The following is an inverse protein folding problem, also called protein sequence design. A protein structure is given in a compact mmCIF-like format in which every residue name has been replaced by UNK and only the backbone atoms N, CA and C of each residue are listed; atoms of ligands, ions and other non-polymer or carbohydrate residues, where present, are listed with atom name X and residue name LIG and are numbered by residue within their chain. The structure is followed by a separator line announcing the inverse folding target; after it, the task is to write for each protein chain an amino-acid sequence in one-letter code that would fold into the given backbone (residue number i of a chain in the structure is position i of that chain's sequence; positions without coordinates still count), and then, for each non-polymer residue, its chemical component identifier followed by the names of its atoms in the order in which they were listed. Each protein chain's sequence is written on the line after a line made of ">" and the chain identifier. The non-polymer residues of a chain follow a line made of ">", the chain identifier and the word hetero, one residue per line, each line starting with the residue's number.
data_IF_565364622035
#
_entry.id   IF_565364622035
#
_cell.length_a   1.000
_cell.length_b   1.000
_cell.length_c   1.000
_cell.angle_alpha   90.00
_cell.angle_beta   90.00
_cell.angle_gamma   90.00
#
_symmetry.space_group_name_H-M   'P 1'
#
loop_
_entity.id
_entity.type
_entity.pdbx_description
1 polymer ?
#
# COMPACT_ATOMS: atom_id res chain seq x y z
N UNK A 1 -8.11 5.42 22.48
CA UNK A 1 -9.24 4.77 22.15
C UNK A 1 -9.82 4.07 20.93
N UNK A 2 -10.65 5.19 20.74
CA UNK A 2 -11.19 5.73 19.14
C UNK A 2 -11.06 4.91 17.58
N UNK A 3 -9.42 5.46 17.42
CA UNK A 3 -9.05 5.36 16.91
C UNK A 3 -8.51 4.10 16.23
N UNK A 4 -8.09 3.00 17.74
CA UNK A 4 -7.78 1.53 17.95
C UNK A 4 -8.77 1.20 17.65
N UNK A 5 -10.03 1.13 18.05
CA UNK A 5 -11.65 0.11 17.38
C UNK A 5 -12.25 0.92 16.55
N UNK A 6 -11.87 2.04 15.59
CA UNK A 6 -11.79 2.05 14.14
C UNK A 6 -10.93 1.45 13.00
N UNK A 7 -9.54 0.81 13.66
CA UNK A 7 -8.75 0.36 12.98
C UNK A 7 -9.03 -0.94 13.31
N UNK A 8 -9.13 -1.60 14.24
CA UNK A 8 -9.95 -3.30 14.68
C UNK A 8 -11.58 -3.69 13.69
N UNK A 9 -12.21 -2.53 13.33
CA UNK A 9 -13.39 -3.01 12.91
C UNK A 9 -13.03 -2.42 11.44
N UNK A 10 -12.31 -1.69 10.84
CA UNK A 10 -11.59 -2.01 9.62
C UNK A 10 -11.15 -3.43 9.32
N UNK A 11 -10.31 -3.87 10.33
CA UNK A 11 -9.54 -5.54 9.68
C UNK A 11 -10.87 -6.56 9.86
N UNK A 12 -11.53 -6.21 11.06
CA UNK A 12 -12.90 -7.15 10.78
C UNK A 12 -13.75 -7.47 9.72
N UNK A 13 -13.68 -5.89 8.74
CA UNK A 13 -14.79 -5.91 7.48
C UNK A 13 -13.69 -6.73 6.75
N UNK A 14 -12.41 -6.23 6.63
CA UNK A 14 -11.65 -7.01 5.68
C UNK A 14 -11.95 -8.51 5.52
N UNK A 15 -11.23 -8.71 6.66
CA UNK A 15 -11.42 -10.24 6.90
C UNK A 15 -13.04 -10.93 6.70
N UNK A 16 -13.85 -10.72 6.91
CA UNK A 16 -14.82 -10.81 6.63
C UNK A 16 -15.63 -10.66 5.08
N UNK A 17 -14.84 -9.70 4.18
CA UNK A 17 -14.64 -9.73 2.94
C UNK A 17 -14.88 -10.72 2.18
N UNK A 18 -13.52 -11.33 2.60
CA UNK A 18 -12.25 -12.18 2.37
C UNK A 18 -12.43 -13.74 2.72
N UNK A 19 -12.68 -13.94 4.09
CA UNK A 19 -12.44 -15.00 4.60
C UNK A 19 -13.78 -16.52 4.34
N UNK A 20 -15.04 -15.74 3.79
CA UNK A 20 -15.99 -16.17 3.42
C UNK A 20 -16.33 -16.79 1.68
N UNK A 21 -15.60 -16.30 1.23
CA UNK A 21 -15.55 -16.63 -0.58
C UNK A 21 -14.41 -17.29 -0.97
N UNK A 22 -14.88 -18.39 -1.24
CA UNK A 22 -14.23 -19.25 -2.55
C UNK A 22 -13.37 -18.83 -3.66
N UNK A 23 -12.22 -18.65 -4.05
CA UNK A 23 -11.28 -18.25 -4.83
C UNK A 23 -12.13 -18.14 -6.07
N UNK A 24 -12.51 -17.36 -7.12
CA UNK A 24 -12.65 -17.65 -8.41
C UNK A 24 -12.04 -17.28 -9.67
N UNK A 25 -10.66 -16.87 -9.28
CA UNK A 25 -9.70 -16.79 -10.14
C UNK A 25 -8.32 -16.49 -9.05
N UNK A 26 -7.20 -16.07 -10.32
CA UNK A 26 -5.79 -16.02 -9.42
C UNK A 26 -5.00 -14.01 -9.95
N UNK A 27 -4.70 -13.94 -8.81
CA UNK A 27 -4.26 -12.89 -9.05
C UNK A 27 -4.12 -11.97 -10.18
N UNK A 28 -2.79 -12.89 -11.05
CA UNK A 28 -2.49 -12.77 -12.43
C UNK A 28 -3.71 -12.28 -13.28
N UNK A 29 -4.80 -12.77 -13.10
CA UNK A 29 -5.95 -12.51 -14.16
C UNK A 29 -6.49 -11.35 -14.18
N UNK A 30 -6.40 -10.39 -13.07
CA UNK A 30 -6.83 -9.25 -12.68
C UNK A 30 -5.53 -8.04 -12.57
N UNK A 31 -4.57 -8.53 -13.09
CA UNK A 31 -3.38 -7.49 -12.44
C UNK A 31 -2.36 -7.26 -13.74
N UNK A 32 -1.72 -6.23 -13.68
CA UNK A 32 -0.72 -6.50 -14.86
C UNK A 32 0.54 -5.86 -14.25
N UNK A 33 1.48 -6.21 -14.53
CA UNK A 33 2.57 -5.87 -14.83
C UNK A 33 3.37 -4.68 -15.42
N UNK A 34 3.90 -3.11 -14.43
CA UNK A 34 4.29 -2.26 -15.25
C UNK A 34 5.64 -2.05 -14.99
N UNK A 35 6.80 -1.79 -15.75
CA UNK A 35 7.49 -1.77 -16.02
C UNK A 35 8.97 -0.44 -16.79
N UNK A 36 7.74 0.43 -16.70
CA UNK A 36 8.22 1.46 -17.94
C UNK A 36 9.48 2.10 -16.98
N UNK A 37 10.37 2.51 -17.41
CA UNK A 37 11.30 2.94 -16.81
C UNK A 37 12.01 4.54 -16.77
N UNK A 38 12.07 5.25 -15.85
CA UNK A 38 12.58 6.87 -16.09
C UNK A 38 13.43 7.24 -17.13
N UNK A 39 13.77 6.77 -18.63
CA UNK A 39 14.89 6.69 -19.46
C UNK A 39 15.07 8.30 -19.34
N UNK A 40 14.41 8.93 -19.44
CA UNK A 40 14.27 10.86 -19.96
C UNK A 40 14.61 11.50 -18.97
N UNK A 41 14.62 10.83 -17.55
CA UNK A 41 14.67 11.45 -16.63
C UNK A 41 14.00 12.70 -16.16
N UNK A 42 12.77 12.28 -16.69
CA UNK A 42 11.22 12.94 -16.71
C UNK A 42 10.92 13.63 -15.23
N UNK A 43 11.06 12.68 -14.20
CA UNK A 43 10.63 12.79 -12.96
C UNK A 43 11.78 12.77 -11.81
N UNK A 44 11.51 13.43 -11.04
CA UNK A 44 12.90 13.28 -9.99
C UNK A 44 11.95 12.76 -8.58
N UNK A 45 10.50 12.83 -8.58
CA UNK A 45 10.24 12.44 -7.28
C UNK A 45 9.91 10.99 -6.66
N UNK A 46 11.79 10.64 -5.76
CA UNK A 46 11.89 9.38 -6.00
C UNK A 46 10.69 8.79 -4.42
N UNK A 47 10.07 7.57 -4.77
CA UNK A 47 9.06 7.47 -3.71
C UNK A 47 9.95 5.77 -3.16
N UNK A 48 9.66 5.55 -2.04
CA UNK A 48 9.82 4.55 -1.30
C UNK A 48 8.68 3.62 -0.39
N UNK A 49 8.30 2.01 -0.59
CA UNK A 49 7.12 1.64 -0.14
C UNK A 49 7.27 1.74 1.53
N UNK A 50 6.78 2.26 2.23
CA UNK A 50 6.93 1.48 3.66
C UNK A 50 5.64 0.97 3.91
N UNK A 51 6.38 -0.05 4.96
CA UNK A 51 5.15 -0.70 5.41
C UNK A 51 3.78 -0.27 6.09
N UNK A 52 4.41 0.97 6.91
CA UNK A 52 3.20 1.67 7.63
C UNK A 52 2.56 2.93 6.79
N UNK A 53 2.98 3.72 5.98
CA UNK A 53 2.55 4.68 5.52
C UNK A 53 2.34 4.70 4.00
N UNK A 54 2.47 3.64 3.21
CA UNK A 54 2.52 3.62 1.91
C UNK A 54 3.28 3.86 1.41
N UNK A 55 3.26 4.91 0.25
CA UNK A 55 3.90 5.97 -0.16
C UNK A 55 4.68 6.65 0.48
N UNK A 56 6.08 7.19 0.23
CA UNK A 56 6.37 8.02 0.80
C UNK A 56 7.82 8.60 0.55
N UNK A 57 8.03 10.11 -0.05
CA UNK A 57 9.22 10.62 -0.21
C UNK A 57 10.30 9.70 0.62
N UNK A 58 11.65 9.75 -0.52
CA UNK A 58 12.54 8.83 0.17
C UNK A 58 12.91 9.82 1.08
N UNK A 59 13.37 10.57 0.54
CA UNK A 59 13.80 12.00 1.32
C UNK A 59 13.25 12.46 3.13
N UNK A 60 12.27 11.88 2.98
CA UNK A 60 11.49 12.11 4.20
C UNK A 60 11.64 10.58 4.93
N UNK A 61 12.10 9.77 4.58
CA UNK A 61 12.21 8.61 5.10
C UNK A 61 13.57 8.32 5.26
N UNK A 62 14.68 8.84 5.03
CA UNK A 62 16.06 8.91 5.55
C UNK A 62 16.65 10.59 6.10
N UNK A 63 16.59 10.98 6.74
CA UNK A 63 16.47 11.88 7.01
C UNK A 63 18.05 12.83 6.64
N UNK A 64 18.53 12.11 6.57
CA UNK A 64 20.54 12.49 6.80
C UNK A 64 21.20 11.67 5.61
N UNK A 65 20.42 10.73 4.81
CA UNK A 65 21.14 9.94 3.68
C UNK A 65 20.49 10.31 2.10
N UNK A 66 21.23 10.65 1.59
CA UNK A 66 21.06 10.60 -0.48
C UNK A 66 20.67 8.95 -0.54
N UNK A 67 19.96 8.15 -0.34
CA UNK A 67 19.84 6.93 -0.82
C UNK A 67 19.41 6.56 -2.16
N UNK A 68 19.24 7.26 -2.77
CA UNK A 68 18.81 7.19 -4.48
C UNK A 68 20.12 7.63 -5.07
N UNK A 69 20.33 6.70 -5.86
CA UNK A 69 21.73 6.67 -6.45
C UNK A 69 21.15 8.04 -7.89
N UNK A 70 22.75 9.01 -7.77
CA UNK A 70 22.36 9.98 -8.98
C UNK A 70 21.80 9.65 -10.35
N UNK A 71 21.85 8.57 -10.76
CA UNK A 71 21.16 8.11 -11.93
C UNK A 71 19.96 7.56 -11.95
N UNK A 72 18.50 7.76 -11.96
CA UNK A 72 17.55 7.42 -11.70
C UNK A 72 16.57 6.75 -13.14
N UNK A 73 17.70 6.90 -13.93
CA UNK A 73 16.74 6.81 -15.37
C UNK A 73 16.77 4.77 -15.56
N UNK A 74 17.17 4.52 -14.66
CA UNK A 74 16.50 3.00 -14.37
C UNK A 74 15.60 2.65 -13.56
N UNK A 75 15.25 3.78 -12.89
CA UNK A 75 13.78 3.70 -11.78
C UNK A 75 12.52 3.27 -12.52
N UNK A 76 11.25 2.58 -11.94
CA UNK A 76 10.52 2.23 -12.95
C UNK A 76 9.48 3.30 -11.96
N UNK A 77 8.61 4.11 -13.53
CA UNK A 77 7.78 4.96 -13.12
C UNK A 77 6.12 4.30 -12.94
N UNK A 78 5.70 5.36 -11.50
CA UNK A 78 4.90 4.87 -10.82
C UNK A 78 3.65 6.09 -10.99
N UNK A 79 2.36 5.63 -11.70
CA UNK A 79 1.19 6.88 -11.26
C UNK A 79 0.40 6.23 -10.50
N UNK A 80 -0.85 7.36 -10.22
CA UNK A 80 -1.61 7.08 -9.08
C UNK A 80 -2.37 5.77 -9.59
N UNK A 81 -3.03 5.18 -8.43
CA UNK A 81 -3.61 3.87 -8.27
C UNK A 81 -2.91 2.44 -9.24
N UNK A 82 -1.10 2.87 -9.46
CA UNK A 82 -0.40 1.77 -9.35
C UNK A 82 -0.06 1.24 -7.72
N UNK A 83 0.07 -0.12 -7.75
CA UNK A 83 0.79 -0.96 -6.63
C UNK A 83 2.37 -0.81 -6.96
N UNK A 84 3.25 -0.80 -5.98
CA UNK A 84 4.48 -1.15 -6.21
C UNK A 84 4.85 -1.91 -4.70
N UNK A 85 5.53 -3.24 -4.67
CA UNK A 85 5.54 -4.06 -3.20
C UNK A 85 7.45 -3.98 -3.59
N UNK A 86 7.98 -4.45 -2.19
CA UNK A 86 9.90 -5.06 -2.29
C UNK A 86 9.76 -6.42 -1.90
N UNK A 87 10.23 -7.22 -2.74
CA UNK A 87 9.91 -8.81 -3.04
C UNK A 87 10.56 -9.02 -1.59
N UNK A 88 11.81 -8.86 -1.37
CA UNK A 88 12.10 -8.90 0.00
C UNK A 88 11.82 -8.73 1.26
N UNK A 89 10.88 -7.57 1.27
CA UNK A 89 9.85 -6.81 2.24
C UNK A 89 8.57 -7.39 2.40
N UNK A 90 8.01 -7.92 1.42
CA UNK A 90 6.49 -8.03 1.57
C UNK A 90 5.82 -9.00 2.72
N UNK A 91 6.59 -9.43 3.26
CA UNK A 91 5.80 -10.32 4.44
C UNK A 91 5.90 -9.35 5.70
N UNK A 92 6.52 -8.55 5.44
CA UNK A 92 6.34 -7.21 6.88
C UNK A 92 5.58 -6.64 6.31
N UNK A 93 4.91 -6.25 5.14
CA UNK A 93 3.86 -5.22 4.98
C UNK A 93 4.35 -4.12 4.03
N UNK A 94 5.51 -4.56 3.29
CA UNK A 94 6.14 -3.46 2.22
C UNK A 94 5.25 -3.63 0.79
N UNK A 95 4.25 -3.53 0.60
CA UNK A 95 3.07 -2.96 -0.68
C UNK A 95 2.15 -2.16 -0.37
N UNK A 96 2.07 -1.17 -1.06
CA UNK A 96 1.06 -0.12 -1.54
C UNK A 96 0.68 0.32 -2.43
N UNK A 97 -0.21 1.14 -2.61
CA UNK A 97 -1.18 1.53 -4.14
C UNK A 97 -0.91 3.14 -4.01
N UNK A 98 -0.40 3.35 -4.98
CA UNK A 98 -0.42 4.81 -4.80
C UNK A 98 -1.17 6.23 -4.99
N UNK A 99 -1.43 6.79 -3.74
CA UNK A 99 -2.61 7.84 -3.88
C UNK A 99 -2.34 9.07 -3.60
N UNK A 100 -1.40 9.10 -2.80
CA UNK A 100 -0.50 10.76 -2.63
C UNK A 100 -0.03 11.72 -3.56
N UNK A 101 0.22 10.82 -4.83
CA UNK A 101 0.98 11.40 -5.34
C UNK A 101 0.49 11.00 -6.80
N UNK A 102 0.40 11.80 -8.04
CA UNK A 102 0.11 11.21 -9.47
C UNK A 102 0.80 10.46 -10.04
N UNK A 103 2.35 10.64 -9.81
CA UNK A 103 3.35 10.14 -10.80
C UNK A 103 4.38 10.02 -9.47
N UNK A 104 5.27 9.44 -9.57
CA UNK A 104 6.53 8.83 -8.81
C UNK A 104 7.85 8.16 -9.65
N UNK A 105 8.92 7.69 -8.55
CA UNK A 105 9.52 6.96 -9.57
C UNK A 105 10.20 6.13 -7.73
N UNK A 106 10.28 4.79 -8.66
CA UNK A 106 10.81 3.63 -7.11
C UNK A 106 12.01 2.69 -8.06
N UNK A 107 12.93 2.26 -7.35
CA UNK A 107 13.70 1.70 -7.28
C UNK A 107 13.77 0.32 -8.01
N UNK A 108 14.25 0.07 -9.01
CA UNK A 108 14.16 -0.86 -9.88
C UNK A 108 13.85 -2.29 -9.40
N UNK A 109 14.10 -2.25 -7.94
CA UNK A 109 14.39 -3.40 -7.51
C UNK A 109 12.46 -4.18 -6.30
N UNK A 110 11.81 -2.76 -6.81
CA UNK A 110 10.48 -2.65 -6.53
C UNK A 110 9.81 -3.62 -7.97
N UNK A 111 8.86 -4.29 -7.52
CA UNK A 111 7.68 -4.94 -8.27
C UNK A 111 6.46 -4.03 -8.61
N UNK A 112 6.47 -3.82 -9.97
CA UNK A 112 5.14 -2.59 -9.77
C UNK A 112 4.17 -3.25 -10.80
N UNK A 113 2.67 -3.22 -10.41
CA UNK A 113 1.94 -3.37 -11.32
C UNK A 113 0.54 -2.71 -10.87
N UNK A 114 -0.51 -2.90 -12.27
CA UNK A 114 -1.81 -1.67 -11.89
C UNK A 114 -2.79 -2.97 -11.48
N UNK A 115 -4.61 -2.32 -11.61
CA UNK A 115 -5.67 -3.32 -11.95
C UNK A 115 -5.62 -3.57 -13.09
N UNK A 116 -6.02 -4.62 -13.57
CA UNK A 116 -7.06 -4.45 -14.85
C UNK A 116 -8.70 -3.87 -14.69
N UNK A 117 -8.83 -3.43 -15.97
CA UNK A 117 -10.50 -2.84 -15.79
C UNK A 117 -11.57 -3.16 -15.19
N UNK A 118 -11.36 -4.81 -14.86
CA UNK A 118 -12.41 -5.73 -13.97
C UNK A 118 -12.66 -5.78 -12.62
N UNK A 119 -11.27 -4.85 -12.29
CA UNK A 119 -10.70 -4.81 -10.63
C UNK A 119 -10.76 -3.31 -10.29
N UNK A 120 -11.22 -2.32 -9.34
CA UNK A 120 -11.02 -1.20 -8.65
C UNK A 120 -9.91 -1.55 -7.71
N UNK A 121 -8.80 -0.54 -7.86
CA UNK A 121 -7.71 -0.28 -7.04
C UNK A 121 -8.04 -0.45 -5.49
N UNK A 122 -9.33 0.31 -5.17
CA UNK A 122 -9.67 -0.05 -3.82
C UNK A 122 -9.69 -1.24 -2.99
N UNK A 123 -10.64 -2.04 -3.86
CA UNK A 123 -10.67 -3.76 -3.19
C UNK A 123 -9.20 -4.28 -3.62
N UNK A 124 -9.05 -4.12 -3.91
CA UNK A 124 -7.49 -4.92 -4.14
C UNK A 124 -6.65 -4.45 -3.26
N UNK A 125 -6.54 -3.03 -2.76
CA UNK A 125 -5.77 -2.71 -1.76
C UNK A 125 -6.06 -3.19 -0.64
N UNK A 126 -7.73 -3.49 -0.20
CA UNK A 126 -8.19 -4.17 1.18
C UNK A 126 -7.69 -5.71 0.88
N UNK A 127 -7.74 -6.73 -0.55
CA UNK A 127 -7.01 -7.76 -0.62
C UNK A 127 -5.73 -7.83 0.34
N UNK A 128 -4.59 -6.62 -0.05
CA UNK A 128 -3.67 -7.03 0.13
C UNK A 128 -3.47 -7.09 1.88
N UNK A 129 -4.27 -6.22 2.30
CA UNK A 129 -4.60 -6.27 4.15
C UNK A 129 -4.81 -7.36 4.59
N UNK A 130 -5.68 -8.14 3.86
CA UNK A 130 -6.06 -9.64 4.54
C UNK A 130 -5.15 -10.80 5.02
N UNK A 131 -5.99 -11.48 6.14
CA UNK A 131 -4.98 -12.51 6.38
C UNK A 131 -5.38 -13.59 5.16
N UNK A 132 -6.19 -13.68 4.79
CA UNK A 132 -6.02 -14.72 2.96
C UNK A 132 -5.17 -14.18 2.26
N UNK A 133 -4.55 -13.31 1.91
CA UNK A 133 -3.68 -12.81 1.52
C UNK A 133 -2.19 -12.75 2.00
N UNK A 134 -2.26 -12.72 3.33
CA UNK A 134 -0.71 -12.98 4.10
C UNK A 134 -0.52 -14.60 4.21
N UNK A 135 -1.28 -14.96 4.49
CA UNK A 135 -1.15 -16.94 4.04
C UNK A 135 -1.04 -17.27 2.59
N UNK A 136 -1.55 -16.67 2.04
CA UNK A 136 -0.94 -17.42 0.45
C UNK A 136 -0.32 -16.56 -0.53
N UNK A 137 0.41 -15.37 0.19
CA UNK A 137 1.80 -14.99 -0.01
C UNK A 137 3.06 -15.67 0.61
N UNK A 138 2.42 -15.75 2.10
CA UNK A 138 3.42 -17.08 2.84
C UNK A 138 4.24 -18.07 1.72
N UNK A 139 3.16 -18.93 1.96
CA UNK A 139 3.80 -20.28 0.60
C UNK A 139 4.20 -20.28 -0.21
N UNK A 140 4.37 -18.78 -0.83
CA UNK A 140 4.82 -18.74 -2.46
C UNK A 140 6.17 -17.67 -2.15
N UNK A 141 6.46 -17.49 -0.80
CA UNK A 141 7.84 -17.17 -0.51
C UNK A 141 9.37 -17.84 -0.87
N UNK A 142 9.81 -17.49 -1.72
CA UNK A 142 11.24 -18.13 -2.49
C UNK A 142 12.70 -17.72 -1.91
N UNK A 143 13.34 -18.85 -1.88
CA UNK A 143 14.62 -18.05 -1.33
C UNK A 143 15.38 -18.88 0.34
N UNK A 144 16.23 -19.01 0.48
CA UNK A 144 17.10 -19.79 1.25
C UNK A 144 17.38 -18.54 2.60
N UNK A 145 18.30 -17.49 1.75
CA UNK A 145 18.69 -16.81 2.75
C UNK A 145 17.77 -15.42 2.74
N UNK A 146 17.13 -15.12 2.02
CA UNK A 146 16.10 -14.10 2.39
C UNK A 146 14.77 -14.23 1.30
N UNK A 147 14.16 -14.65 1.96
CA UNK A 147 12.42 -14.78 1.32
C UNK A 147 12.36 -13.83 0.00
N UNK A 148 11.82 -14.12 -0.69
CA UNK A 148 11.41 -13.03 -1.90
C UNK A 148 9.89 -13.80 -2.07
N UNK A 149 8.89 -12.21 -2.67
CA UNK A 149 7.62 -13.04 -3.36
C UNK A 149 8.06 -12.35 -5.13
N UNK A 150 7.99 -13.46 -6.03
CA UNK A 150 8.40 -13.06 -7.62
C UNK A 150 7.21 -12.52 -7.50
N UNK A 151 6.70 -12.06 -9.29
CA UNK A 151 5.48 -11.28 -9.51
C UNK A 151 4.82 -12.64 -9.81
N UNK A 152 5.78 -13.83 -10.18
CA UNK A 152 4.79 -15.14 -10.74
C UNK A 152 4.09 -15.51 -9.63
N UNK A 153 5.23 -15.56 -8.18
CA UNK A 153 4.26 -15.96 -7.01
C UNK A 153 2.92 -15.37 -6.90
N UNK A 154 3.47 -13.81 -6.76
CA UNK A 154 1.82 -12.87 -6.64
C UNK A 154 0.84 -13.04 -7.80
N UNK A 155 0.80 -13.17 -8.66
CA UNK A 155 -0.09 -13.42 -9.98
C UNK A 155 -0.59 -15.31 -9.54
N UNK A 156 -0.10 -16.08 -9.09
CA UNK A 156 -0.53 -17.92 -8.42
C UNK A 156 -1.36 -17.28 -7.20
N UNK A 157 -1.58 -15.93 -6.70
CA UNK A 157 -2.27 -16.05 -5.37
C UNK A 157 -3.78 -16.59 -6.00
N UNK A 158 -4.64 -17.29 -5.01
CA UNK A 158 -5.91 -17.32 -5.39
C UNK A 158 -6.78 -15.91 -4.64
N UNK A 159 -7.38 -15.50 -5.64
CA UNK A 159 -8.34 -14.55 -5.32
C UNK A 159 -10.33 -14.34 -4.91
N UNK A 160 -10.94 -14.27 -4.48
CA UNK A 160 -12.20 -14.25 -5.08
C UNK A 160 -12.55 -12.27 -5.10
N UNK A 161 -12.91 -12.17 -6.73
CA UNK A 161 -13.77 -11.44 -7.17
C UNK A 161 -14.96 -11.18 -7.50
N UNK A 162 -15.79 -10.24 -6.73
CA UNK A 162 -17.35 -10.03 -6.82
C UNK A 162 -17.43 -9.41 -7.63
N UNK A 163 -19.01 -9.23 -8.31
CA UNK A 163 -19.18 -7.92 -8.98
C UNK A 163 -18.98 -6.46 -8.68
N UNK A 164 -18.74 -5.94 -10.30
CA UNK A 164 -18.43 -4.89 -9.84
C UNK A 164 -18.82 -3.96 -8.71
N UNK A 165 -20.20 -3.89 -8.77
CA UNK A 165 -21.40 -3.22 -8.00
C UNK A 165 -20.57 -3.83 -6.13
N UNK A 166 -20.53 -4.62 -6.22
CA UNK A 166 -20.07 -5.04 -4.72
C UNK A 166 -18.95 -4.55 -4.63
N UNK A 167 -17.64 -4.72 -5.39
CA UNK A 167 -16.25 -3.91 -5.19
C UNK A 167 -16.44 -2.42 -5.04
N UNK A 168 -17.17 -1.72 -5.20
CA UNK A 168 -17.67 -0.22 -5.20
C UNK A 168 -18.61 0.17 -3.92
N UNK A 169 -18.93 -0.70 -3.32
CA UNK A 169 -19.58 -0.66 -2.15
C UNK A 169 -18.76 -0.85 -1.07
N UNK A 170 -17.72 -2.37 -1.09
CA UNK A 170 -16.62 -2.58 0.05
C UNK A 170 -15.36 -2.01 -0.01
N UNK A 171 -15.41 -0.98 -1.13
CA UNK A 171 -13.81 -0.05 -1.34
C UNK A 171 -14.91 1.14 -0.55
N UNK A 172 -15.86 1.50 -1.16
CA UNK A 172 -16.08 2.81 0.12
C UNK A 172 -16.74 2.99 1.23
N UNK A 173 -17.15 1.45 1.64
CA UNK A 173 -16.87 1.49 3.17
C UNK A 173 -15.34 1.38 3.81
N UNK A 174 -14.38 0.94 3.21
CA UNK A 174 -12.90 0.78 3.62
C UNK A 174 -12.61 2.52 3.78
N UNK A 175 -12.80 3.30 2.39
CA UNK A 175 -12.37 4.44 2.65
C UNK A 175 -12.99 5.13 3.22
N UNK A 176 -14.18 5.49 3.71
CA UNK A 176 -14.90 5.86 4.59
C UNK A 176 -14.29 5.65 6.24
N UNK A 177 -14.05 4.63 6.26
CA UNK A 177 -13.16 4.15 7.82
C UNK A 177 -11.95 5.13 7.75
N UNK A 178 -11.17 4.35 6.84
CA UNK A 178 -9.95 5.05 6.42
C UNK A 178 -9.88 6.74 6.85
N UNK A 179 -10.58 7.53 5.92
CA UNK A 179 -10.73 8.68 5.74
C UNK A 179 -11.38 9.38 7.71
N UNK A 180 -12.02 8.29 8.30
CA UNK A 180 -12.83 8.98 9.28
C UNK A 180 -11.21 8.46 10.58
N UNK A 181 -10.21 7.76 10.57
CA UNK A 181 -9.07 7.15 10.84
C UNK A 181 -8.55 8.44 11.31
N UNK A 182 -8.32 8.86 9.65
CA UNK A 182 -7.12 10.24 9.27
C UNK A 182 -7.71 11.67 10.39
N UNK A 183 -9.09 11.41 10.30
CA UNK A 183 -9.68 12.77 10.41
C UNK A 183 -9.46 13.09 11.92
N UNK A 184 -9.70 11.68 12.71
CA UNK A 184 -9.46 11.43 14.15
C UNK A 184 -8.02 11.72 14.51
N UNK A 185 -6.64 11.00 13.86
CA UNK A 185 -5.69 11.32 13.74
C UNK A 185 -5.00 12.87 13.85
N UNK A 186 -5.63 13.33 12.67
CA UNK A 186 -5.35 14.82 13.00
C UNK A 186 -5.96 15.72 13.79
N UNK A 187 -7.07 15.39 14.36
CA UNK A 187 -7.56 15.86 15.60
C UNK A 187 -7.14 16.26 16.56
N UNK A 188 -6.26 14.60 17.31
CA UNK A 188 -5.61 14.42 18.43
C UNK A 188 -4.37 15.14 17.72
N UNK A 189 -3.82 14.98 17.15
CA UNK A 189 -2.41 16.03 16.84
C UNK A 189 -3.03 17.21 16.89
N UNK A 190 -3.92 17.85 16.78
CA UNK A 190 -4.43 19.76 16.74
C UNK A 190 -4.45 19.83 18.49
N UNK A 191 -5.30 18.65 19.12
CA UNK A 191 -5.17 18.78 20.90
C UNK A 191 -4.35 18.74 21.54
N UNK A 192 -2.83 17.74 20.98
CA UNK A 192 -1.75 17.92 21.47
C UNK A 192 -1.18 19.52 21.27
N UNK A 193 -0.82 19.75 20.30
CA UNK A 193 -0.19 20.91 20.01
C UNK A 193 -1.14 22.15 20.54
N UNK A 194 -2.65 22.05 20.99
CA UNK A 194 -3.16 23.35 21.96
C UNK A 194 -2.51 22.73 23.80
N UNK A 195 -2.61 21.98 23.62
CA UNK A 195 -2.05 21.44 25.16
C UNK A 195 -0.85 21.93 25.52
N UNK A 196 0.07 21.57 24.47
CA UNK A 196 1.82 21.99 24.62
C UNK A 196 1.43 23.64 24.68
N UNK A 197 0.70 24.67 23.89
CA UNK A 197 0.94 25.86 23.82
C UNK A 197 0.35 26.46 25.24
N UNK A 198 -0.78 25.68 25.92
CA UNK A 198 -1.65 26.30 27.01
C UNK A 198 -0.41 25.97 28.20
N UNK A 199 0.14 24.90 28.17
CA UNK A 199 0.99 24.50 29.49
C UNK A 199 2.30 25.52 29.71
N UNK A 200 2.81 25.72 28.33
CA UNK A 200 3.79 26.41 28.10
C UNK A 200 3.24 28.67 28.68
N UNK A 201 1.99 28.29 28.22
CA UNK A 201 1.90 29.91 28.75
C UNK A 201 1.44 30.03 30.45
N UNK A 202 0.67 28.52 30.99
CA UNK A 202 0.41 28.45 32.24
C UNK A 202 1.71 28.71 33.07
N UNK A 203 3.36 28.40 32.53
CA UNK A 203 4.54 27.97 33.80
C UNK A 203 5.51 29.09 33.18
N UNK A 204 5.06 30.48 32.64
CA UNK A 204 6.09 31.45 32.36
C UNK A 204 5.81 32.37 33.12
#
# INVERSE_FOLDING_TARGET
>A
RLIEDLKKLRCAIVEKMFKQSKANGRLGDFIEQVSVRNKNGLYSNVLSVSNKQGFVKQSEQFEDRTVASEDTSNYKIVKRNNFAYNPARINVGSIARLTKFDVGIVSPMYVCFRTKASIIPEYMEAFFTSQQFFYEMMKRLEGSVRLCLSYEGLCNIPVYIPDMNKQIAMGQNISLILSKIGLEIEYLGRLHQQKQYLLRKMFI
#
